data_IF_216050966401
#
_entry.id   IF_216050966401
#
_cell.length_a   1.000
_cell.length_b   1.000
_cell.length_c   1.000
_cell.angle_alpha   90.00
_cell.angle_beta   90.00
_cell.angle_gamma   90.00
#
_symmetry.space_group_name_H-M   'P 1'
#
loop_
_entity.id
_entity.type
_entity.pdbx_description
1 polymer ?
#
# COMPACT_ATOMS: atom_id res chain seq x y z
N UNK A 1 13.00 23.76 10.92
CA UNK A 1 12.07 22.60 11.10
C UNK A 1 12.94 21.03 11.60
N UNK A 2 12.05 21.10 12.72
CA UNK A 2 12.85 19.30 13.07
C UNK A 2 12.52 18.56 12.24
N UNK A 3 13.32 17.80 11.58
CA UNK A 3 12.85 16.36 10.81
C UNK A 3 11.92 15.63 11.29
N UNK A 4 11.79 14.76 10.53
CA UNK A 4 10.88 13.59 11.20
C UNK A 4 11.70 12.50 11.64
N UNK A 5 11.77 12.25 13.24
CA UNK A 5 12.73 11.10 13.39
C UNK A 5 12.64 9.70 13.01
N UNK A 6 10.61 9.74 12.13
CA UNK A 6 10.78 8.12 11.50
C UNK A 6 10.64 8.26 10.29
N UNK A 7 11.97 7.22 9.71
CA UNK A 7 12.65 6.37 8.84
C UNK A 7 11.66 6.09 8.08
N UNK A 8 10.43 5.43 7.11
CA UNK A 8 10.44 4.06 6.59
C UNK A 8 11.45 3.66 5.90
N UNK A 9 11.69 2.14 6.27
CA UNK A 9 12.22 1.41 5.35
C UNK A 9 11.75 0.66 4.30
N UNK A 10 11.91 0.37 3.77
CA UNK A 10 10.91 -0.63 2.31
C UNK A 10 11.38 -1.64 1.70
N UNK A 11 11.11 -2.65 1.73
CA UNK A 11 11.58 -4.03 1.89
C UNK A 11 11.68 -3.90 0.21
N UNK A 12 12.38 -4.35 -0.92
CA UNK A 12 12.89 -4.48 -2.42
C UNK A 12 11.30 -5.30 -2.96
N UNK A 13 10.89 -6.35 -2.43
CA UNK A 13 10.33 -7.30 -3.01
C UNK A 13 8.69 -7.08 -2.04
N UNK A 14 7.82 -7.53 -2.96
CA UNK A 14 6.37 -7.88 -1.66
C UNK A 14 6.31 -9.08 -1.18
N UNK A 15 5.73 -8.72 0.17
CA UNK A 15 6.23 -9.97 1.15
C UNK A 15 4.78 -11.00 0.42
N UNK A 16 5.20 -12.33 0.12
CA UNK A 16 4.02 -12.93 -0.35
C UNK A 16 2.80 -13.40 0.07
N UNK A 17 2.41 -13.12 2.23
CA UNK A 17 1.04 -12.76 2.61
C UNK A 17 0.57 -11.70 1.86
N UNK A 18 1.34 -10.74 1.46
CA UNK A 18 0.22 -9.40 0.68
C UNK A 18 -0.28 -9.86 -0.46
N UNK A 19 0.00 -10.45 -0.91
CA UNK A 19 -0.24 -11.10 -2.33
C UNK A 19 -1.56 -11.99 -2.31
N UNK A 20 -1.43 -12.68 -0.91
CA UNK A 20 -2.94 -13.26 -0.67
C UNK A 20 -4.07 -12.59 0.11
N UNK A 21 -3.23 -11.48 0.78
CA UNK A 21 -4.40 -10.31 1.29
C UNK A 21 -4.89 -9.39 0.27
N UNK A 22 -4.02 -9.60 -1.31
CA UNK A 22 -5.04 -9.13 -2.05
C UNK A 22 -5.55 -9.54 -2.72
N UNK A 23 -5.11 -10.59 -2.82
CA UNK A 23 -6.44 -12.09 -3.22
C UNK A 23 -7.55 -12.35 -2.56
N UNK A 24 -7.41 -11.96 -1.54
CA UNK A 24 -8.68 -12.13 -0.36
C UNK A 24 -9.58 -10.92 -0.52
N UNK A 25 -9.76 -10.17 -0.35
CA UNK A 25 -9.90 -8.26 -0.41
C UNK A 25 -10.53 -8.13 -2.31
N UNK A 26 -9.81 -8.90 -3.29
CA UNK A 26 -10.45 -9.05 -4.47
C UNK A 26 -11.32 -10.01 -4.54
N UNK A 27 -11.70 -10.81 -4.51
CA UNK A 27 -12.37 -11.52 -4.15
C UNK A 27 -13.75 -11.35 -3.68
N UNK A 28 -13.82 -10.24 -2.78
CA UNK A 28 -14.95 -9.62 -2.60
C UNK A 28 -15.84 -8.72 -3.67
N UNK A 29 -14.88 -8.37 -4.64
CA UNK A 29 -15.46 -7.68 -5.74
C UNK A 29 -15.19 -8.25 -7.25
N UNK A 30 -14.29 -8.96 -7.45
CA UNK A 30 -14.42 -9.92 -8.80
C UNK A 30 -14.38 -11.28 -8.46
N UNK A 31 -14.75 -12.20 -9.61
CA UNK A 31 -15.06 -13.56 -9.80
C UNK A 31 -13.27 -14.09 -9.79
N UNK A 32 -13.51 -15.43 -9.52
CA UNK A 32 -11.93 -16.27 -9.32
C UNK A 32 -11.47 -16.14 -10.09
N UNK A 33 -11.91 -16.17 -11.47
CA UNK A 33 -10.79 -15.98 -12.26
C UNK A 33 -10.01 -14.58 -13.26
N UNK A 34 -10.89 -13.51 -12.74
CA UNK A 34 -10.37 -11.96 -12.68
C UNK A 34 -9.35 -12.03 -11.85
N UNK A 35 -9.61 -12.40 -10.27
CA UNK A 35 -9.32 -11.99 -9.03
C UNK A 35 -7.66 -13.07 -9.29
N UNK A 36 -7.57 -14.53 -10.09
CA UNK A 36 -6.27 -14.73 -10.54
C UNK A 36 -6.06 -13.90 -11.51
N UNK A 37 -5.86 -13.82 -12.38
CA UNK A 37 -5.45 -12.77 -13.47
C UNK A 37 -5.10 -11.17 -13.02
N UNK A 38 -5.77 -10.88 -11.56
CA UNK A 38 -5.02 -9.48 -11.31
C UNK A 38 -4.06 -9.78 -10.57
N UNK A 39 -4.04 -10.69 -9.72
CA UNK A 39 -2.76 -10.83 -8.66
C UNK A 39 -1.71 -11.36 -9.59
N UNK A 40 -1.85 -12.24 -10.74
CA UNK A 40 -0.88 -12.99 -11.58
C UNK A 40 -0.55 -11.73 -12.33
N UNK A 41 -0.89 -10.64 -12.67
CA UNK A 41 -0.21 -9.36 -13.17
C UNK A 41 0.21 -8.24 -12.06
N UNK A 42 -0.30 -8.22 -10.91
CA UNK A 42 0.67 -7.49 -9.83
C UNK A 42 1.73 -8.19 -9.42
N UNK A 43 1.92 -9.41 -9.33
CA UNK A 43 3.15 -10.52 -9.23
C UNK A 43 4.13 -9.92 -10.51
N UNK A 44 3.90 -10.03 -11.64
CA UNK A 44 4.94 -9.47 -12.57
C UNK A 44 4.52 -8.14 -12.80
N UNK A 45 4.61 -7.33 -12.50
CA UNK A 45 4.51 -5.52 -12.25
C UNK A 45 5.37 -5.08 -11.64
N UNK A 46 6.38 -3.96 -12.36
CA UNK A 46 7.59 -3.99 -12.06
C UNK A 46 7.19 -2.67 -10.58
N UNK A 47 8.30 -2.91 -9.50
CA UNK A 47 8.30 -1.71 -8.30
C UNK A 47 8.01 -0.08 -8.54
N UNK A 48 7.24 0.39 -8.62
CA UNK A 48 7.51 2.03 -8.95
C UNK A 48 7.23 2.91 -7.52
N UNK A 49 7.13 3.83 -7.59
CA UNK A 49 6.96 5.09 -6.70
C UNK A 49 5.72 5.72 -6.85
N UNK A 50 5.04 6.15 -6.11
CA UNK A 50 3.94 7.15 -5.88
C UNK A 50 3.32 7.99 -5.11
N UNK A 51 3.29 9.47 -4.80
CA UNK A 51 3.12 9.95 -3.48
C UNK A 51 1.69 9.32 -2.69
N UNK A 52 1.94 9.54 -1.50
CA UNK A 52 0.89 8.95 -0.70
C UNK A 52 -0.58 9.46 -0.78
N UNK A 53 -0.79 11.38 -1.24
CA UNK A 53 -1.81 11.51 -1.49
C UNK A 53 -2.25 11.20 -3.25
N UNK A 54 -1.99 10.92 -4.00
CA UNK A 54 -2.60 10.47 -5.05
C UNK A 54 -3.06 9.10 -4.87
N UNK A 55 -1.94 8.36 -4.37
CA UNK A 55 -2.98 6.72 -3.81
C UNK A 55 -4.02 6.89 -3.37
N UNK A 56 -4.06 7.70 -2.40
CA UNK A 56 -5.39 7.72 -1.76
C UNK A 56 -6.54 8.42 -2.73
N UNK A 57 -5.71 9.85 -3.31
CA UNK A 57 -6.99 10.33 -4.47
C UNK A 57 -7.72 9.82 -5.52
N UNK A 58 -6.58 8.61 -5.87
CA UNK A 58 -6.89 7.43 -6.64
C UNK A 58 -7.91 6.34 -6.92
N UNK A 59 -7.96 6.22 -5.17
CA UNK A 59 -8.52 5.29 -4.49
C UNK A 59 -9.55 5.84 -3.83
N UNK A 60 -9.72 7.13 -3.61
CA UNK A 60 -11.47 7.62 -3.40
C UNK A 60 -11.24 7.19 -1.74
N UNK A 61 -9.83 7.38 -1.34
CA UNK A 61 -9.82 7.06 0.08
C UNK A 61 -9.87 8.33 1.18
N UNK A 62 -10.07 8.00 2.40
CA UNK A 62 -9.13 9.29 3.37
C UNK A 62 -8.24 7.91 4.01
N UNK A 63 -7.32 8.91 4.32
CA UNK A 63 -5.94 8.25 4.64
C UNK A 63 -6.65 7.81 6.65
N UNK A 64 -6.75 7.17 6.81
CA UNK A 64 -6.89 6.36 8.83
C UNK A 64 -5.91 7.45 9.60
N UNK A 65 -6.90 7.38 10.66
CA UNK A 65 -6.04 8.44 11.71
C UNK A 65 -4.54 7.42 12.25
N UNK A 66 -3.67 8.67 12.61
CA UNK A 66 -2.39 8.08 13.01
C UNK A 66 -2.43 6.86 14.08
N UNK A 67 -3.85 6.62 15.25
CA UNK A 67 -3.83 6.38 16.15
C UNK A 67 -4.99 4.89 15.70
N UNK A 68 -4.89 4.36 14.62
CA UNK A 68 -5.74 2.91 14.03
C UNK A 68 -4.82 2.25 14.33
N UNK A 69 -5.45 1.34 14.81
CA UNK A 69 -4.29 0.01 15.18
C UNK A 69 -3.41 -0.62 14.03
N UNK A 70 -4.10 -0.86 12.91
CA UNK A 70 -3.00 -0.68 11.77
C UNK A 70 -2.30 0.18 11.80
N UNK A 71 -2.45 1.36 11.38
CA UNK A 71 -1.12 2.28 11.25
C UNK A 71 -0.32 2.31 12.06
N UNK A 72 -0.66 2.36 13.52
CA UNK A 72 0.14 1.98 14.69
C UNK A 72 1.14 1.02 14.58
N UNK A 73 0.37 -0.30 14.01
CA UNK A 73 1.54 -1.62 13.69
C UNK A 73 2.41 -1.22 12.98
N UNK A 74 2.08 -0.54 11.62
CA UNK A 74 3.27 -0.30 10.74
C UNK A 74 4.12 0.92 11.05
N UNK A 75 3.45 1.76 12.03
CA UNK A 75 4.65 3.24 12.58
C UNK A 75 5.67 2.58 13.86
N UNK A 76 5.16 1.61 14.48
CA UNK A 76 6.17 0.55 15.73
C UNK A 76 6.89 0.07 14.63
N UNK A 77 6.53 -0.98 14.15
CA UNK A 77 7.90 -1.49 12.40
C UNK A 77 8.56 -0.25 11.74
N UNK A 78 8.19 0.48 11.91
CA UNK A 78 9.12 1.43 11.41
C UNK A 78 10.25 2.60 12.18
N UNK A 79 9.64 2.98 13.48
CA UNK A 79 10.47 2.95 14.58
C UNK A 79 11.75 1.85 14.83
N UNK A 80 11.14 0.53 15.00
CA UNK A 80 11.84 -0.53 14.99
C UNK A 80 13.43 -0.72 13.96
N UNK A 81 12.95 -0.15 13.21
CA UNK A 81 13.93 -0.35 11.79
C UNK A 81 13.10 -1.03 10.79
N UNK A 82 12.31 -1.62 10.99
CA UNK A 82 12.15 -3.15 10.05
C UNK A 82 11.34 -2.48 8.78
N UNK A 83 11.67 -3.24 7.47
CA UNK A 83 11.19 -2.53 6.43
C UNK A 83 9.36 -3.32 6.00
N UNK A 84 9.42 -2.27 5.86
CA UNK A 84 7.66 -2.33 5.55
C UNK A 84 7.63 -3.17 3.46
N UNK A 85 6.89 -3.83 3.55
CA UNK A 85 6.29 -4.35 2.37
C UNK A 85 6.01 -3.16 0.94
N UNK A 86 6.56 -2.93 -0.40
CA UNK A 86 5.84 -2.12 -1.04
C UNK A 86 3.79 -2.24 -1.02
N UNK A 87 3.61 -1.58 -1.69
CA UNK A 87 2.25 -1.42 -1.38
C UNK A 87 1.29 -2.25 -2.70
N UNK A 88 0.04 -3.09 -2.87
CA UNK A 88 -0.12 -3.38 -4.69
C UNK A 88 -1.63 -2.79 -4.75
N UNK A 89 -1.18 -2.30 -5.75
CA UNK A 89 -2.81 -1.06 -6.39
C UNK A 89 -3.08 -1.98 -7.71
N UNK A 90 -4.25 -2.03 -7.71
CA UNK A 90 -4.82 -2.05 -9.13
C UNK A 90 -6.08 -1.11 -9.48
N UNK A 91 -5.07 -1.04 -10.55
CA UNK A 91 -6.11 0.05 -11.80
C UNK A 91 -7.33 -0.27 -12.19
N UNK A 92 -7.95 0.50 -12.23
CA UNK A 92 -9.32 0.30 -13.09
C UNK A 92 -9.64 1.87 -13.44
N UNK A 93 -10.51 1.52 -14.69
CA UNK A 93 -11.05 2.83 -15.45
C UNK A 93 -11.36 4.17 -14.99
N UNK A 94 -11.98 3.64 -13.48
CA UNK A 94 -12.31 4.95 -12.76
C UNK A 94 -11.56 5.29 -11.81
N UNK A 95 -10.25 4.88 -11.63
CA UNK A 95 -9.94 5.39 -10.34
C UNK A 95 -8.89 4.19 -10.17
N UNK A 96 -8.75 3.59 -8.95
CA UNK A 96 -7.82 2.64 -8.08
C UNK A 96 -8.13 2.05 -6.89
N UNK A 97 -7.66 0.79 -6.97
CA UNK A 97 -8.06 -0.02 -5.63
C UNK A 97 -6.57 -0.16 -4.91
N UNK A 98 -6.37 -0.26 -3.52
CA UNK A 98 -5.21 -0.41 -3.00
C UNK A 98 -5.65 -2.14 -2.47
N UNK A 99 -5.24 -2.81 -3.57
CA UNK A 99 -5.51 -4.44 -3.22
C UNK A 99 -4.64 -4.24 -1.62
N UNK A 100 -3.83 -4.33 -1.23
CA UNK A 100 -2.99 -4.51 0.07
C UNK A 100 -1.59 -3.04 0.02
N UNK A 101 -2.56 -2.73 1.69
CA UNK A 101 -1.15 -1.81 2.22
C UNK A 101 -2.02 -0.72 2.34
N UNK A 102 -3.41 -0.44 2.43
CA UNK A 102 -4.30 0.69 2.64
C UNK A 102 -3.21 1.93 4.35
N UNK A 103 -3.27 0.72 4.96
CA UNK A 103 -2.15 1.29 6.23
C UNK A 103 -1.06 1.80 6.21
N UNK A 104 -0.33 0.88 5.19
CA UNK A 104 0.97 1.75 5.18
C UNK A 104 0.81 2.83 4.27
N UNK A 105 0.08 3.33 3.01
CA UNK A 105 -0.22 4.77 2.84
C UNK A 105 -0.51 5.62 3.45
N UNK A 106 -1.88 4.79 4.43
CA UNK A 106 -2.51 6.34 5.49
C UNK A 106 -1.11 6.68 6.58
N UNK A 107 -0.15 5.86 6.79
CA UNK A 107 1.17 6.06 7.86
C UNK A 107 2.16 6.75 6.82
N UNK A 108 2.58 6.60 5.75
CA UNK A 108 3.21 7.89 4.83
C UNK A 108 2.64 9.47 4.98
N UNK A 109 0.85 9.03 4.52
CA UNK A 109 0.61 10.48 4.81
C UNK A 109 0.31 10.88 5.70
N UNK A 110 0.15 10.53 6.82
CA UNK A 110 0.40 11.27 8.30
C UNK A 110 1.23 11.88 8.46
N UNK A 111 2.62 11.33 7.74
CA UNK A 111 4.08 11.88 8.01
C UNK A 111 4.04 12.69 7.43
N UNK A 112 4.59 12.51 5.87
CA UNK A 112 4.36 13.94 4.72
C UNK A 112 3.17 13.02 3.79
N UNK A 113 2.04 13.92 3.47
CA UNK A 113 1.37 13.78 2.43
C UNK A 113 1.55 13.72 1.16
N UNK A 114 2.63 14.23 0.76
CA UNK A 114 3.17 13.99 -0.31
C UNK A 114 4.94 12.72 -0.11
N UNK A 115 5.07 12.50 0.76
CA UNK A 115 5.80 11.37 1.00
C UNK A 115 5.52 9.86 -0.03
N UNK A 116 6.78 9.61 -0.95
CA UNK A 116 7.06 8.30 -1.55
C UNK A 116 6.42 7.17 -1.13
N UNK A 117 5.80 6.35 -1.73
CA UNK A 117 5.59 5.26 -1.40
C UNK A 117 5.61 4.17 -2.66
N UNK A 118 6.84 3.21 -2.39
CA UNK A 118 6.60 1.53 -3.58
C UNK A 118 5.37 0.97 -3.99
N UNK A 119 5.11 0.67 -4.56
CA UNK A 119 4.28 0.07 -5.21
C UNK A 119 4.16 -1.10 -6.74
N UNK A 120 3.30 -1.93 -6.70
CA UNK A 120 3.39 -2.32 -7.91
C UNK A 120 1.64 -1.61 -8.27
N UNK A 121 1.66 -1.52 -9.57
CA UNK A 121 0.23 -1.34 -10.37
C UNK A 121 -0.09 -2.18 -11.35
N UNK A 122 -1.18 -2.70 -11.39
CA UNK A 122 -1.22 -3.51 -12.52
C UNK A 122 -2.94 -3.62 -13.23
#
# INVERSE_FOLDING_TARGET
MPESAVHIKWAQEVANHDYAAAEAYLSLKLDDDAVTKAVGRLRTAKLTTRRANDILRAAGLTAAPLDDPGVMKDLVKAIEGDRLSPVLVLSAKKGADIADGFHRVSLVYRLDPYGDVPLKIA
#
